data_IF_024358067567
#
_entry.id   IF_024358067567
#
_cell.length_a   1.000
_cell.length_b   1.000
_cell.length_c   1.000
_cell.angle_alpha   90.00
_cell.angle_beta   90.00
_cell.angle_gamma   90.00
#
_symmetry.space_group_name_H-M   'P 1'
#
loop_
_entity.id
_entity.type
_entity.pdbx_description
1 polymer ?
#
# COMPACT_ATOMS: atom_id res chain seq x y z
N UNK A 1 -26.84 14.27 -0.07
CA UNK A 1 -26.26 15.61 -0.40
C UNK A 1 -24.86 15.86 -0.01
N UNK A 2 -23.93 15.73 -0.50
CA UNK A 2 -22.64 16.08 0.26
C UNK A 2 -22.58 16.90 -0.33
N UNK A 3 -22.03 18.51 0.36
CA UNK A 3 -22.04 19.92 0.21
C UNK A 3 -20.75 19.84 -0.55
N UNK A 4 -20.53 20.60 -1.66
CA UNK A 4 -19.74 20.67 -2.80
C UNK A 4 -18.60 21.58 -1.94
N UNK A 5 -17.46 21.83 -1.65
CA UNK A 5 -16.61 22.28 -0.95
C UNK A 5 -16.45 23.60 -1.96
N UNK A 6 -16.66 25.03 -1.27
CA UNK A 6 -16.35 26.17 -1.60
C UNK A 6 -15.60 26.23 -2.77
N UNK A 7 -14.98 27.16 -3.38
CA UNK A 7 -14.36 27.37 -4.63
C UNK A 7 -13.15 27.70 -4.29
N UNK A 8 -11.85 27.07 -4.25
CA UNK A 8 -10.50 26.73 -3.28
C UNK A 8 -10.65 26.28 -2.28
N UNK A 9 -11.53 25.37 -1.73
CA UNK A 9 -11.64 24.52 -0.46
C UNK A 9 -10.56 23.45 -0.56
N UNK A 10 -10.07 23.19 0.23
CA UNK A 10 -9.41 21.52 -0.14
C UNK A 10 -10.48 20.38 -0.34
N UNK A 11 -10.37 19.73 -1.59
CA UNK A 11 -11.08 18.67 -1.40
C UNK A 11 -10.83 17.16 -0.74
N UNK A 12 -10.93 17.45 0.13
CA UNK A 12 -10.40 15.86 1.36
C UNK A 12 -11.66 14.64 0.91
N UNK A 13 -12.23 14.33 0.04
CA UNK A 13 -13.02 13.37 -0.65
C UNK A 13 -12.26 12.97 -1.77
N UNK A 14 -11.09 13.45 -2.21
CA UNK A 14 -9.87 12.88 -2.93
C UNK A 14 -9.08 12.17 -2.87
N UNK A 15 -8.97 12.49 -1.29
CA UNK A 15 -7.73 11.57 -1.18
C UNK A 15 -7.84 9.92 -0.59
N UNK A 16 -7.41 9.34 -1.43
CA UNK A 16 -7.54 7.95 -0.97
C UNK A 16 -6.28 6.82 -0.87
N UNK A 17 -5.91 5.66 0.06
CA UNK A 17 -5.07 4.85 -0.05
C UNK A 17 -5.08 4.47 -1.14
N UNK A 18 -3.62 3.83 -1.87
CA UNK A 18 -3.71 3.08 -2.66
C UNK A 18 -2.54 2.05 -2.86
N UNK A 19 -3.26 1.04 -3.80
CA UNK A 19 -1.73 -0.62 -3.06
C UNK A 19 -1.37 -0.43 -4.99
N UNK A 20 0.66 0.13 -4.60
CA UNK A 20 1.43 0.05 -5.68
C UNK A 20 1.18 -1.48 -6.42
N UNK A 21 1.74 -1.40 -7.52
CA UNK A 21 2.47 -2.40 -8.37
C UNK A 21 3.16 -3.45 -7.86
N UNK A 22 4.06 -3.22 -6.86
CA UNK A 22 4.81 -3.86 -5.48
C UNK A 22 4.26 -4.74 -4.87
N UNK A 23 3.00 -4.20 -4.30
CA UNK A 23 1.92 -4.85 -3.43
C UNK A 23 2.09 -3.80 -2.06
N UNK A 24 2.90 -2.66 -2.03
CA UNK A 24 3.13 -2.10 -1.34
C UNK A 24 2.07 -0.55 -1.21
N UNK A 25 1.49 -0.21 0.04
CA UNK A 25 0.53 0.79 0.13
C UNK A 25 1.31 2.45 0.20
N UNK A 26 0.57 3.12 -0.58
CA UNK A 26 0.81 4.49 -0.51
C UNK A 26 -0.22 5.57 -0.09
N UNK A 27 -0.28 7.14 0.17
CA UNK A 27 -1.22 7.96 0.45
C UNK A 27 -0.97 8.65 -0.34
N UNK A 28 -2.70 9.15 -1.32
CA UNK A 28 -2.79 9.79 -2.43
C UNK A 28 -3.85 11.01 -1.70
N UNK A 29 -3.53 11.93 -2.08
CA UNK A 29 -3.78 13.63 -1.71
C UNK A 29 -3.84 14.58 -2.54
N UNK A 30 -5.09 15.47 -2.33
CA UNK A 30 -4.29 16.98 -3.04
C UNK A 30 -3.49 17.71 -2.53
N UNK A 31 -2.66 18.48 -3.63
CA UNK A 31 -0.89 19.25 -2.59
C UNK A 31 -1.72 20.13 -2.35
N UNK A 32 -0.91 20.71 -1.02
CA UNK A 32 -1.14 21.96 -0.08
C UNK A 32 -0.26 22.90 -0.46
N UNK A 33 -0.45 24.23 0.57
CA UNK A 33 0.60 25.12 0.04
C UNK A 33 1.88 24.67 1.19
N UNK A 34 1.82 23.85 1.76
CA UNK A 34 2.35 23.81 2.77
C UNK A 34 3.10 22.89 2.76
N UNK A 35 3.30 22.63 1.33
CA UNK A 35 4.12 21.01 0.77
C UNK A 35 5.41 21.42 -0.08
N UNK A 36 5.23 22.73 0.30
CA UNK A 36 6.75 23.61 -0.15
C UNK A 36 7.72 23.08 -0.28
N UNK A 37 8.25 22.54 0.99
CA UNK A 37 9.55 22.05 1.13
C UNK A 37 9.55 20.47 0.97
N UNK A 38 8.42 20.01 0.78
CA UNK A 38 8.43 18.24 0.40
C UNK A 38 8.89 18.40 -1.13
N UNK A 39 7.89 19.16 -1.71
CA UNK A 39 7.85 19.05 -3.20
C UNK A 39 9.65 20.02 -3.67
N UNK A 40 9.91 20.62 -2.82
CA UNK A 40 11.60 21.30 -2.96
C UNK A 40 12.68 20.04 -2.63
N UNK A 41 12.13 19.07 -1.81
CA UNK A 41 13.30 17.92 -1.52
C UNK A 41 12.95 16.64 -2.36
N UNK A 42 11.68 16.87 -2.32
CA UNK A 42 11.59 15.73 -4.00
C UNK A 42 12.10 15.86 -4.85
N UNK A 43 12.35 17.44 -5.65
CA UNK A 43 12.68 17.79 -6.43
C UNK A 43 14.88 17.78 -6.55
N UNK A 44 14.70 17.87 -5.38
CA UNK A 44 16.38 17.92 -5.35
C UNK A 44 17.36 16.42 -5.19
N UNK A 45 15.94 15.52 -4.82
CA UNK A 45 16.46 14.05 -4.65
C UNK A 45 16.47 13.42 -6.03
N UNK A 46 15.74 13.87 -7.23
CA UNK A 46 15.61 13.11 -8.67
C UNK A 46 17.05 13.31 -9.23
N UNK A 47 17.56 12.46 -10.02
CA UNK A 47 18.37 12.15 -10.65
C UNK A 47 18.70 13.59 -12.01
N UNK A 48 19.59 14.01 -12.28
CA UNK A 48 19.77 15.36 -13.43
C UNK A 48 18.41 14.93 -14.87
N UNK A 49 18.69 13.61 -15.73
CA UNK A 49 18.28 12.93 -16.79
C UNK A 49 16.18 13.33 -16.20
N UNK A 50 15.86 12.96 -15.04
CA UNK A 50 14.24 13.09 -14.41
C UNK A 50 13.98 14.20 -14.50
N UNK A 51 15.05 15.03 -13.99
CA UNK A 51 14.60 16.58 -14.28
C UNK A 51 14.29 17.07 -15.33
N UNK A 52 15.76 17.09 -16.51
CA UNK A 52 15.72 17.34 -17.69
C UNK A 52 14.58 16.51 -18.57
N UNK A 53 14.10 15.32 -18.36
CA UNK A 53 12.36 15.04 -18.74
C UNK A 53 11.13 15.39 -18.36
N UNK A 54 11.57 16.01 -16.88
CA UNK A 54 9.87 16.74 -16.35
C UNK A 54 10.03 18.09 -17.29
N UNK A 55 11.16 18.65 -16.84
CA UNK A 55 11.37 20.31 -17.02
C UNK A 55 11.75 20.81 -18.33
N UNK A 56 12.07 20.12 -19.04
CA UNK A 56 13.02 20.15 -20.60
C UNK A 56 14.12 21.23 -19.84
N UNK A 57 14.43 21.16 -18.76
CA UNK A 57 15.56 21.89 -18.75
C UNK A 57 16.73 21.53 -17.38
N UNK A 58 17.60 21.52 -17.22
CA UNK A 58 18.62 21.35 -16.24
C UNK A 58 18.03 22.24 -15.19
N UNK A 59 17.77 21.94 -14.10
CA UNK A 59 16.95 22.50 -13.37
C UNK A 59 17.72 22.22 -11.51
N UNK A 60 18.51 22.50 -10.84
CA UNK A 60 19.02 21.86 -9.78
C UNK A 60 18.24 21.68 -8.74
N UNK A 61 17.31 23.41 -8.83
CA UNK A 61 16.18 23.50 -7.83
C UNK A 61 15.29 24.21 -8.45
N UNK A 62 13.97 24.58 -7.44
CA UNK A 62 12.70 25.07 -8.01
C UNK A 62 13.21 26.34 -7.33
N UNK A 63 13.06 27.45 -7.96
CA UNK A 63 12.33 29.07 -7.53
C UNK A 63 11.72 29.09 -6.36
N UNK A 64 11.69 30.24 -6.16
CA UNK A 64 10.25 30.37 -4.57
C UNK A 64 8.79 30.62 -5.37
N UNK A 65 9.11 31.35 -6.60
CA UNK A 65 8.22 31.51 -7.70
C UNK A 65 7.82 29.74 -8.07
N UNK A 66 8.09 28.93 -8.26
CA UNK A 66 7.78 28.31 -8.67
C UNK A 66 7.16 26.96 -8.38
N UNK A 67 8.08 27.14 -6.78
CA UNK A 67 7.07 26.03 -5.15
C UNK A 67 6.04 26.81 -5.58
N UNK A 68 5.54 27.86 -5.10
CA UNK A 68 4.44 28.42 -5.13
C UNK A 68 3.42 28.50 -6.07
N UNK A 69 3.73 28.46 -7.80
CA UNK A 69 2.83 27.79 -8.59
C UNK A 69 2.67 26.27 -8.30
N UNK A 70 3.85 25.48 -7.69
CA UNK A 70 3.31 24.27 -7.98
C UNK A 70 2.65 23.79 -6.74
N UNK A 71 2.34 24.13 -5.43
CA UNK A 71 1.49 23.80 -4.15
C UNK A 71 0.53 24.64 -4.08
N UNK A 72 0.47 26.30 -5.08
CA UNK A 72 -0.44 26.75 -4.34
C UNK A 72 -1.82 26.68 -5.97
N UNK A 73 -2.71 25.94 -5.95
CA UNK A 73 -3.55 25.35 -6.76
C UNK A 73 -5.15 25.75 -5.98
N UNK A 74 -6.22 25.77 -7.41
CA UNK A 74 -7.95 26.60 -7.54
C UNK A 74 -8.22 24.80 -7.22
N UNK A 75 -7.82 24.07 -7.16
CA UNK A 75 -8.72 22.71 -7.27
C UNK A 75 -9.57 22.17 -8.64
N UNK A 76 -9.19 23.47 -9.38
CA UNK A 76 -10.46 23.49 -10.51
C UNK A 76 -10.00 23.65 -12.00
N UNK A 77 -9.08 24.61 -12.14
CA UNK A 77 -8.11 24.92 -13.21
C UNK A 77 -7.06 24.33 -13.04
N UNK A 78 -6.02 24.23 -11.53
CA UNK A 78 -5.33 24.03 -11.80
C UNK A 78 -5.88 22.79 -10.63
N UNK A 79 -4.82 21.85 -10.75
CA UNK A 79 -4.68 20.47 -9.91
C UNK A 79 -3.81 19.80 -9.43
N UNK A 80 -3.35 19.57 -9.01
CA UNK A 80 -2.22 18.41 -8.46
C UNK A 80 -2.62 17.88 -7.40
N UNK A 81 -2.29 16.28 -7.71
CA UNK A 81 -1.90 14.89 -6.65
C UNK A 81 -0.38 14.65 -6.17
N UNK A 82 0.08 14.34 -4.54
CA UNK A 82 0.79 13.56 -4.59
C UNK A 82 0.81 12.96 -3.87
N UNK A 83 1.50 11.93 -3.94
CA UNK A 83 1.35 10.36 -3.71
C UNK A 83 2.78 10.07 -2.78
N UNK A 84 2.07 9.52 -1.75
CA UNK A 84 3.35 9.82 -0.30
C UNK A 84 3.34 8.45 0.34
N UNK A 85 4.57 7.92 0.99
CA UNK A 85 4.82 6.96 2.01
C UNK A 85 5.83 7.56 3.07
N UNK A 86 5.81 7.83 4.32
CA UNK A 86 5.81 7.68 5.50
C UNK A 86 5.82 9.44 5.22
N UNK A 87 5.21 10.09 4.61
CA UNK A 87 5.17 11.70 4.70
C UNK A 87 5.93 12.41 3.05
N UNK A 88 6.57 11.17 2.70
CA UNK A 88 7.59 11.62 1.94
C UNK A 88 7.07 11.65 0.47
N UNK A 89 6.71 12.30 -0.01
CA UNK A 89 6.37 12.55 -1.98
C UNK A 89 7.03 11.62 -2.79
N UNK A 90 6.75 10.53 -3.23
CA UNK A 90 6.91 9.84 -4.34
C UNK A 90 6.85 9.83 -5.80
N UNK A 91 5.83 11.02 -5.70
CA UNK A 91 5.06 11.04 -7.27
C UNK A 91 4.19 12.38 -7.09
N UNK A 92 4.24 13.23 -8.47
CA UNK A 92 3.37 14.56 -8.11
C UNK A 92 3.03 13.90 -9.78
N UNK A 93 1.27 14.25 -9.65
CA UNK A 93 0.44 14.80 -10.75
C UNK A 93 -0.15 15.82 -11.04
N UNK A 94 -0.18 16.54 -11.79
CA UNK A 94 -1.02 17.62 -12.30
C UNK A 94 -1.67 18.02 -13.32
N UNK A 95 -3.03 18.37 -13.79
CA UNK A 95 -2.93 19.69 -14.90
C UNK A 95 -3.20 20.54 -14.41
N UNK A 96 -3.18 21.30 -15.60
CA UNK A 96 -3.56 23.08 -15.80
C UNK A 96 -4.33 23.00 -16.92
N UNK A 97 -5.42 23.66 -16.63
CA UNK A 97 -6.91 23.55 -17.78
C UNK A 97 -6.05 24.87 -18.79
N UNK A 98 -6.66 24.74 -19.95
CA UNK A 98 -6.20 25.32 -21.60
C UNK A 98 -7.13 26.31 -21.65
N UNK A 99 -6.96 27.14 -22.85
CA UNK A 99 -8.04 28.23 -22.95
C UNK A 99 -9.11 27.49 -23.59
N UNK A 100 -9.38 26.23 -23.96
CA UNK A 100 -10.81 25.50 -23.97
C UNK A 100 -10.88 25.04 -22.66
N UNK A 101 -11.95 25.29 -22.01
CA UNK A 101 -12.35 24.80 -21.06
C UNK A 101 -12.57 23.45 -20.65
N UNK A 102 -12.70 22.84 -21.62
CA UNK A 102 -12.94 21.38 -21.83
C UNK A 102 -11.66 20.33 -21.86
N UNK A 103 -10.41 20.82 -22.05
CA UNK A 103 -9.23 20.33 -21.82
C UNK A 103 -8.41 20.83 -20.89
N UNK A 104 -7.40 20.09 -20.77
CA UNK A 104 -5.84 20.51 -19.68
C UNK A 104 -4.44 19.77 -19.98
N UNK A 105 -3.62 20.62 -19.84
CA UNK A 105 -2.43 19.71 -20.06
C UNK A 105 -2.21 18.88 -18.74
N UNK A 106 -1.85 17.87 -18.60
CA UNK A 106 -1.26 17.03 -17.58
C UNK A 106 0.46 16.60 -17.91
N UNK A 107 0.58 16.31 -16.45
CA UNK A 107 2.03 16.38 -16.15
C UNK A 107 2.32 15.72 -15.09
N UNK A 108 3.21 14.77 -15.28
CA UNK A 108 3.86 13.76 -14.01
C UNK A 108 5.57 13.66 -13.53
N UNK A 109 5.65 13.75 -12.18
CA UNK A 109 7.02 13.38 -11.92
C UNK A 109 7.15 12.36 -10.82
N UNK A 110 7.76 11.18 -10.64
CA UNK A 110 7.71 10.01 -10.08
C UNK A 110 9.43 10.05 -9.89
N UNK A 111 9.76 9.36 -8.37
CA UNK A 111 10.58 9.88 -7.27
C UNK A 111 11.50 8.59 -8.34
N UNK A 112 12.78 8.72 -8.50
CA UNK A 112 13.40 7.60 -8.96
C UNK A 112 13.03 6.01 -9.06
N UNK A 113 13.63 6.33 -7.32
CA UNK A 113 13.60 4.97 -6.83
C UNK A 113 12.11 4.40 -6.58
N UNK A 114 11.35 5.03 -6.89
CA UNK A 114 9.73 4.37 -6.92
C UNK A 114 9.25 4.09 -8.61
N UNK A 115 10.04 4.40 -9.54
CA UNK A 115 9.42 4.21 -10.67
C UNK A 115 9.49 3.22 -11.22
N UNK A 116 8.62 2.75 -12.15
CA UNK A 116 7.69 1.40 -12.29
C UNK A 116 6.88 0.55 -10.96
N UNK A 117 6.44 1.53 -10.27
CA UNK A 117 5.60 0.84 -8.92
C UNK A 117 4.33 1.12 -9.53
N UNK A 118 3.97 1.80 -10.94
CA UNK A 118 2.22 2.23 -11.05
C UNK A 118 1.51 3.51 -10.71
N UNK A 119 2.67 4.36 -10.13
CA UNK A 119 2.40 5.71 -9.26
C UNK A 119 1.33 6.51 -10.57
N UNK A 120 2.47 6.70 -11.89
CA UNK A 120 1.51 7.20 -13.14
C UNK A 120 0.91 7.02 -13.45
N UNK A 121 0.29 5.61 -13.38
CA UNK A 121 -0.71 5.47 -14.08
C UNK A 121 -1.94 5.51 -12.68
N UNK A 122 -2.01 5.39 -11.31
CA UNK A 122 -2.92 5.87 -9.94
C UNK A 122 -3.03 7.57 -10.27
N UNK A 123 -2.29 8.11 -10.32
CA UNK A 123 -1.63 9.86 -11.00
C UNK A 123 -3.00 9.81 -11.72
N UNK A 124 -2.85 9.23 -12.86
CA UNK A 124 -3.56 9.58 -14.11
C UNK A 124 -4.94 9.66 -13.98
N UNK A 125 -5.67 7.95 -13.46
CA UNK A 125 -6.89 7.89 -12.95
C UNK A 125 -7.51 9.14 -12.28
N UNK A 126 -6.74 9.19 -10.69
CA UNK A 126 -7.26 10.81 -9.99
C UNK A 126 -7.24 11.58 -10.75
N UNK A 127 -6.36 11.81 -11.24
CA UNK A 127 -6.73 13.38 -12.09
C UNK A 127 -7.57 13.11 -13.23
N UNK A 128 -8.01 12.13 -13.71
CA UNK A 128 -8.86 12.19 -14.94
C UNK A 128 -10.17 12.09 -14.15
N UNK A 129 -10.80 11.50 -12.69
CA UNK A 129 -11.75 11.96 -12.33
C UNK A 129 -11.96 13.59 -11.76
N UNK A 130 -11.07 13.92 -11.20
CA UNK A 130 -11.04 15.17 -10.89
C UNK A 130 -11.29 16.51 -11.96
N UNK A 131 -10.60 15.43 -13.04
CA UNK A 131 -11.03 16.72 -14.00
C UNK A 131 -12.03 16.32 -14.85
N UNK A 132 -12.98 15.27 -14.52
CA UNK A 132 -13.82 15.48 -15.16
C UNK A 132 -15.35 15.85 -14.06
N UNK A 133 -14.85 16.03 -12.98
CA UNK A 133 -15.51 16.61 -12.05
C UNK A 133 -15.60 18.14 -12.09
N UNK A 134 -14.76 18.39 -13.15
CA UNK A 134 -14.38 20.04 -12.93
C UNK A 134 -15.24 19.92 -15.05
N UNK A 135 -15.28 19.06 -15.32
CA UNK A 135 -15.99 19.57 -16.67
C UNK A 135 -14.40 19.55 -17.44
N UNK A 136 -13.30 19.00 -17.73
CA UNK A 136 -12.91 18.66 -18.51
C UNK A 136 -13.13 17.33 -19.39
N UNK A 137 -12.76 16.89 -20.72
CA UNK A 137 -12.88 15.79 -21.11
C UNK A 137 -11.45 15.34 -22.20
N UNK A 138 -10.90 16.44 -22.37
CA UNK A 138 -9.37 15.76 -23.10
C UNK A 138 -8.30 16.28 -22.37
N UNK A 139 -7.29 15.56 -22.20
CA UNK A 139 -5.79 15.96 -21.69
C UNK A 139 -5.16 16.09 -22.63
N UNK A 140 -4.06 16.99 -22.54
CA UNK A 140 -2.94 16.41 -23.49
C UNK A 140 -1.70 16.76 -22.84
N UNK A 141 -1.06 16.16 -23.07
CA UNK A 141 0.78 16.11 -22.85
C UNK A 141 2.07 16.01 -23.38
N UNK A 142 3.00 17.04 -23.16
CA UNK A 142 4.03 17.04 -23.84
C UNK A 142 5.26 16.40 -23.46
N UNK A 143 6.09 15.20 -24.20
CA UNK A 143 6.63 14.32 -23.66
C UNK A 143 7.84 14.63 -24.87
N UNK A 144 9.08 14.32 -24.09
CA UNK A 144 10.64 14.36 -25.10
C UNK A 144 10.15 12.48 -25.86
N UNK A 145 10.76 12.64 -26.66
CA UNK A 145 10.46 11.29 -27.87
C UNK A 145 11.96 10.43 -26.94
N UNK A 146 12.82 10.82 -26.08
CA UNK A 146 13.58 9.71 -25.20
C UNK A 146 12.64 9.06 -24.23
N UNK A 147 11.37 9.92 -23.92
CA UNK A 147 11.05 9.14 -22.16
C UNK A 147 10.43 8.20 -23.10
N UNK A 148 10.53 6.74 -23.44
CA UNK A 148 9.77 6.08 -23.70
C UNK A 148 8.51 5.87 -22.73
N UNK A 149 9.24 5.37 -21.44
CA UNK A 149 8.09 4.98 -20.19
C UNK A 149 6.93 5.82 -20.40
N UNK A 150 7.45 7.38 -20.06
CA UNK A 150 5.89 8.37 -20.70
C UNK A 150 5.30 8.31 -21.59
N UNK A 151 5.67 7.84 -22.85
CA UNK A 151 4.85 7.66 -23.41
C UNK A 151 4.18 6.57 -23.64
N UNK A 152 4.01 5.42 -22.89
CA UNK A 152 3.95 4.71 -22.75
C UNK A 152 2.24 4.32 -21.24
N UNK A 153 2.60 5.24 -20.50
CA UNK A 153 1.78 5.39 -19.63
C UNK A 153 0.54 5.64 -19.70
N UNK A 154 -0.02 6.48 -21.12
CA UNK A 154 -1.63 6.68 -21.35
C UNK A 154 -1.93 5.60 -21.86
N UNK A 155 -1.26 5.01 -22.83
CA UNK A 155 -1.66 3.96 -23.78
C UNK A 155 -2.14 2.70 -22.71
N UNK A 156 -1.06 2.53 -21.69
CA UNK A 156 -1.11 1.14 -20.98
C UNK A 156 -2.29 1.63 -19.45
N UNK A 157 -2.36 2.70 -19.70
CA UNK A 157 -4.04 2.90 -19.14
C UNK A 157 -5.66 3.24 -19.75
N UNK A 158 -5.00 2.33 -20.99
CA UNK A 158 -6.26 1.93 -21.61
C UNK A 158 -6.89 2.91 -22.82
N UNK A 159 -6.35 4.00 -22.70
CA UNK A 159 -6.48 5.43 -23.19
C UNK A 159 -6.35 5.02 -24.86
N UNK A 160 -7.14 5.92 -25.92
CA UNK A 160 -6.96 5.63 -27.16
C UNK A 160 -5.93 6.94 -27.67
N UNK A 161 -4.92 6.90 -27.54
CA UNK A 161 -3.97 8.10 -27.82
C UNK A 161 -3.30 8.70 -29.09
N UNK A 162 -3.89 10.17 -29.48
CA UNK A 162 -2.97 10.50 -30.39
C UNK A 162 -2.06 11.00 -30.45
N UNK A 163 -0.74 10.61 -31.45
CA UNK A 163 0.77 11.42 -31.06
C UNK A 163 0.55 12.36 -32.54
N UNK A 164 1.46 13.75 -32.07
CA UNK A 164 1.88 14.63 -32.99
C UNK A 164 3.49 14.69 -32.59
N UNK A 165 3.89 15.14 -33.69
CA UNK A 165 5.61 15.65 -33.11
C UNK A 165 5.57 16.81 -33.73
N UNK A 166 6.05 17.79 -32.70
CA UNK A 166 6.06 19.51 -33.26
C UNK A 166 7.22 19.90 -32.55
N UNK A 167 7.69 20.66 -32.66
CA UNK A 167 9.20 21.48 -32.16
C UNK A 167 10.34 20.29 -31.19
N UNK A 168 10.26 19.35 -31.31
CA UNK A 168 11.08 18.02 -30.71
C UNK A 168 10.76 17.58 -30.05
N UNK A 169 9.26 17.57 -29.63
CA UNK A 169 8.78 17.07 -28.47
C UNK A 169 7.68 16.16 -29.13
N UNK A 170 7.12 15.22 -28.49
CA UNK A 170 5.83 14.60 -28.87
C UNK A 170 4.78 15.15 -28.01
N UNK A 171 3.63 15.30 -28.69
CA UNK A 171 2.56 16.05 -27.96
C UNK A 171 1.58 14.63 -27.92
N UNK A 172 0.77 14.31 -26.88
CA UNK A 172 -0.17 13.38 -26.66
C UNK A 172 -1.76 14.13 -26.60
N UNK A 173 -2.59 13.34 -27.10
CA UNK A 173 -3.58 13.78 -27.17
C UNK A 173 -5.05 12.55 -26.63
N UNK A 174 -5.98 12.79 -26.01
CA UNK A 174 -6.68 11.55 -25.36
C UNK A 174 -7.80 12.28 -24.56
N UNK A 175 -9.07 11.34 -24.68
CA UNK A 175 -10.30 11.58 -24.42
C UNK A 175 -9.94 11.02 -22.51
N UNK A 176 -10.54 11.48 -21.72
CA UNK A 176 -10.62 10.90 -20.20
C UNK A 176 -12.07 10.11 -19.70
N UNK A 177 -13.02 10.74 -20.80
CA UNK A 177 -13.98 9.41 -20.03
C UNK A 177 -14.28 8.14 -20.49
N UNK A 178 -14.48 7.73 -19.51
CA UNK A 178 -13.80 6.20 -18.83
C UNK A 178 -14.49 5.19 -20.01
N UNK A 179 -13.80 4.52 -21.05
CA UNK A 179 -14.00 3.46 -21.74
C UNK A 179 -14.76 2.05 -21.05
N UNK A 180 -15.07 1.00 -21.56
CA UNK A 180 -15.04 -0.44 -20.80
C UNK A 180 -13.28 -0.59 -21.19
N UNK A 181 -12.55 -0.36 -22.08
CA UNK A 181 -10.79 -0.82 -21.94
C UNK A 181 -10.28 -0.20 -21.11
N UNK A 182 -10.60 0.97 -21.01
CA UNK A 182 -9.99 1.99 -19.87
C UNK A 182 -9.85 0.91 -18.32
N UNK A 183 -11.51 0.91 -18.01
CA UNK A 183 -12.12 0.56 -16.72
C UNK A 183 -11.62 -1.01 -16.87
N UNK A 184 -11.62 -1.58 -17.70
CA UNK A 184 -11.10 -3.19 -17.55
C UNK A 184 -9.64 -3.10 -17.51
N UNK A 185 -8.72 -2.53 -18.13
CA UNK A 185 -7.31 -1.93 -17.71
C UNK A 185 -7.23 -1.73 -16.18
N UNK A 186 -7.46 -0.60 -15.78
CA UNK A 186 -7.98 -0.41 -14.17
C UNK A 186 -7.78 -1.27 -13.01
N UNK A 187 -9.18 -1.90 -13.35
CA UNK A 187 -9.74 -3.62 -12.53
C UNK A 187 -8.58 -4.01 -12.59
N UNK A 188 -8.15 -4.83 -13.79
CA UNK A 188 -6.98 -5.62 -13.90
C UNK A 188 -5.90 -4.95 -13.34
N UNK A 189 -5.32 -3.95 -13.39
CA UNK A 189 -4.26 -3.17 -12.52
C UNK A 189 -4.14 -3.50 -11.08
N UNK A 190 -5.60 -2.99 -10.74
CA UNK A 190 -6.00 -3.16 -9.30
C UNK A 190 -6.44 -4.54 -8.62
N UNK A 191 -6.52 -5.73 -9.74
CA UNK A 191 -6.88 -7.16 -8.62
C UNK A 191 -4.65 -7.43 -8.81
N UNK A 192 -4.29 -7.22 -9.77
CA UNK A 192 -3.09 -7.67 -9.36
C UNK A 192 -2.26 -6.89 -8.16
N UNK A 193 -2.41 -6.11 -8.41
CA UNK A 193 -1.43 -5.01 -6.95
C UNK A 193 -1.99 -5.49 -5.76
N UNK A 194 -3.30 -6.11 -5.32
CA UNK A 194 -4.08 -6.62 -4.28
C UNK A 194 -3.84 -7.75 -4.33
N UNK A 195 -4.13 -8.83 -5.18
CA UNK A 195 -2.70 -10.14 -5.61
C UNK A 195 -1.97 -10.59 -4.81
N UNK A 196 -0.98 -9.47 -5.35
CA UNK A 196 0.47 -9.69 -4.76
C UNK A 196 0.61 -9.17 -3.43
N UNK A 197 -0.51 -8.12 -3.33
CA UNK A 197 -0.03 -7.38 -1.70
C UNK A 197 -0.29 -8.64 -0.44
N UNK A 198 -1.03 -9.60 -1.11
CA UNK A 198 -1.37 -10.38 -0.27
C UNK A 198 -0.01 -11.79 -0.23
N UNK A 199 0.13 -11.90 -1.07
CA UNK A 199 1.06 -12.76 -1.38
C UNK A 199 2.06 -12.91 -0.93
N UNK A 200 2.75 -11.68 -1.06
CA UNK A 200 3.86 -10.85 0.02
C UNK A 200 4.06 -11.07 1.52
N UNK A 201 2.53 -10.81 1.66
CA UNK A 201 2.34 -11.45 3.44
C UNK A 201 2.25 -12.90 3.49
N UNK A 202 2.14 -13.83 2.94
CA UNK A 202 1.62 -15.00 2.67
C UNK A 202 3.13 -16.11 2.45
N UNK A 203 4.06 -15.23 1.65
CA UNK A 203 5.09 -15.90 1.54
C UNK A 203 6.48 -14.84 2.17
N UNK A 204 6.55 -14.39 3.51
CA UNK A 204 7.74 -13.68 3.84
C UNK A 204 9.01 -14.88 3.92
N UNK A 205 9.89 -14.13 3.31
CA UNK A 205 11.05 -14.71 3.98
C UNK A 205 11.95 -14.33 5.21
N UNK A 206 11.20 -13.69 6.12
CA UNK A 206 11.54 -13.15 7.20
C UNK A 206 10.15 -12.84 8.46
N UNK A 207 9.95 -13.09 9.37
CA UNK A 207 8.91 -13.29 10.07
C UNK A 207 9.53 -13.03 11.46
N UNK A 208 8.92 -11.59 12.44
CA UNK A 208 9.14 -11.30 13.58
C UNK A 208 7.68 -11.35 14.38
N UNK A 209 7.84 -12.40 15.80
CA UNK A 209 6.87 -12.67 16.43
C UNK A 209 6.91 -11.45 17.64
N UNK A 210 6.08 -10.68 17.73
CA UNK A 210 6.14 -9.71 18.49
C UNK A 210 4.75 -10.41 19.67
N UNK A 211 5.90 -9.70 21.05
CA UNK A 211 4.81 -10.31 22.28
C UNK A 211 5.15 -12.28 22.11
N UNK A 212 5.84 -12.38 21.73
CA UNK A 212 6.85 -13.74 21.83
C UNK A 212 7.09 -14.12 23.61
N UNK A 213 6.55 -15.16 24.10
CA UNK A 213 6.65 -15.52 25.52
C UNK A 213 7.48 -16.78 26.38
N UNK A 214 7.85 -17.16 27.32
CA UNK A 214 8.22 -18.04 27.70
C UNK A 214 7.03 -18.87 28.11
N UNK A 215 5.94 -17.86 28.49
CA UNK A 215 4.70 -18.59 29.43
C UNK A 215 3.87 -19.52 28.49
N UNK A 216 3.74 -20.90 29.06
CA UNK A 216 2.71 -21.52 27.58
C UNK A 216 1.62 -21.04 27.84
N UNK A 217 0.96 -21.57 27.13
CA UNK A 217 -0.71 -21.10 26.64
C UNK A 217 -0.96 -19.35 26.45
N UNK A 218 0.08 -18.59 26.35
CA UNK A 218 0.41 -17.24 25.62
C UNK A 218 -0.30 -17.41 24.68
N UNK A 219 -0.69 -15.98 23.55
CA UNK A 219 -0.54 -16.25 22.03
C UNK A 219 0.50 -16.29 21.45
N UNK A 220 1.43 -15.00 22.05
CA UNK A 220 2.71 -15.25 21.09
C UNK A 220 3.64 -16.44 21.78
N UNK A 221 3.38 -17.02 22.41
CA UNK A 221 4.12 -18.24 23.01
C UNK A 221 3.73 -19.69 21.61
N UNK A 222 2.63 -19.75 21.65
CA UNK A 222 1.60 -20.72 20.12
C UNK A 222 2.10 -20.13 19.23
N UNK A 223 1.89 -18.90 18.61
CA UNK A 223 2.90 -18.93 17.44
C UNK A 223 4.00 -18.47 17.12
N UNK A 224 5.12 -18.32 17.90
CA UNK A 224 6.52 -18.84 17.80
C UNK A 224 6.70 -20.07 17.62
N UNK A 225 6.16 -21.21 18.35
CA UNK A 225 6.29 -22.40 18.50
C UNK A 225 5.53 -23.13 16.83
N UNK A 226 4.51 -22.75 16.66
CA UNK A 226 3.77 -23.27 15.03
C UNK A 226 5.04 -22.52 14.14
N UNK A 227 5.42 -21.64 14.26
CA UNK A 227 6.09 -21.42 13.27
C UNK A 227 7.29 -22.09 12.98
N UNK A 228 7.84 -22.90 14.28
CA UNK A 228 8.66 -23.20 14.43
C UNK A 228 8.66 -24.45 13.81
N UNK A 229 7.62 -24.98 14.79
CA UNK A 229 7.05 -26.59 14.52
C UNK A 229 6.72 -27.13 13.11
N UNK A 230 6.12 -26.01 12.30
CA UNK A 230 5.24 -26.01 10.63
C UNK A 230 7.06 -25.80 9.96
N UNK A 231 7.83 -25.78 10.51
CA UNK A 231 9.36 -25.80 9.51
C UNK A 231 9.11 -24.58 8.76
N UNK A 232 9.26 -23.93 9.06
CA UNK A 232 9.40 -22.19 8.29
C UNK A 232 10.59 -22.07 7.94
N UNK A 233 10.69 -21.67 6.52
CA UNK A 233 11.93 -21.86 5.98
C UNK A 233 12.72 -20.26 5.65
N UNK A 234 11.83 -19.46 6.21
CA UNK A 234 12.80 -18.05 5.97
C UNK A 234 13.24 -17.75 7.66
N UNK A 235 13.47 -16.93 7.51
CA UNK A 235 14.34 -15.94 8.94
C UNK A 235 13.11 -15.90 10.18
N UNK A 236 13.48 -16.67 11.07
CA UNK A 236 12.51 -16.17 12.18
C UNK A 236 13.08 -15.46 13.67
N UNK A 237 12.28 -14.24 14.11
CA UNK A 237 12.70 -13.57 15.36
C UNK A 237 11.37 -13.33 16.02
N UNK A 238 11.90 -13.20 17.87
CA UNK A 238 11.41 -13.49 18.18
C UNK A 238 11.60 -11.93 19.24
N UNK A 239 10.65 -11.26 19.30
CA UNK A 239 10.48 -9.96 20.25
C UNK A 239 10.11 -10.13 21.63
N UNK A 240 10.78 -10.05 22.94
CA UNK A 240 10.75 -9.95 23.92
C UNK A 240 11.55 -9.02 25.26
N UNK A 241 10.85 -8.19 25.49
CA UNK A 241 11.59 -7.10 26.37
C UNK A 241 12.68 -7.59 27.33
N UNK A 242 11.94 -8.79 28.01
CA UNK A 242 12.39 -9.66 29.26
C UNK A 242 13.04 -10.98 28.97
N UNK A 243 13.06 -11.65 28.01
CA UNK A 243 13.50 -13.15 27.27
C UNK A 243 14.60 -12.29 26.82
N UNK A 244 15.94 -13.07 27.11
CA UNK A 244 17.10 -13.20 26.16
C UNK A 244 17.14 -14.49 25.22
N UNK A 245 15.84 -15.42 25.83
CA UNK A 245 15.79 -16.65 25.15
C UNK A 245 14.57 -16.82 25.01
N UNK A 246 14.30 -17.11 24.10
CA UNK A 246 12.41 -17.99 23.45
C UNK A 246 12.90 -19.64 22.16
N UNK A 247 12.32 -20.79 22.55
CA UNK A 247 12.03 -21.48 21.70
C UNK A 247 13.53 -21.78 21.03
N UNK A 248 14.42 -21.97 22.08
CA UNK A 248 16.37 -22.36 21.52
C UNK A 248 16.52 -21.44 20.75
N UNK A 249 16.17 -20.03 20.51
CA UNK A 249 16.57 -19.16 19.82
C UNK A 249 17.15 -17.61 20.79
N UNK A 250 18.05 -16.66 20.27
CA UNK A 250 18.06 -15.73 20.87
C UNK A 250 16.82 -14.48 20.60
N UNK A 251 16.24 -13.92 21.50
CA UNK A 251 15.64 -13.14 21.55
C UNK A 251 15.80 -11.67 21.45
N UNK A 252 15.16 -10.67 20.88
CA UNK A 252 15.28 -9.64 20.80
C UNK A 252 14.38 -8.24 21.78
N UNK A 253 14.73 -7.38 22.28
CA UNK A 253 13.94 -6.37 23.18
C UNK A 253 13.05 -5.76 22.53
N UNK A 254 13.69 -5.19 21.06
CA UNK A 254 12.96 -4.16 20.17
C UNK A 254 13.04 -4.78 19.16
N UNK A 255 12.66 -4.53 17.95
CA UNK A 255 12.23 -4.50 16.11
C UNK A 255 13.40 -4.23 15.78
N UNK A 256 13.88 -3.00 16.27
CA UNK A 256 15.07 -2.16 15.72
C UNK A 256 16.76 -2.90 15.97
N UNK A 257 16.90 -3.79 17.06
CA UNK A 257 18.13 -4.57 17.14
C UNK A 257 17.81 -5.68 16.08
N UNK A 258 17.10 -6.19 15.29
CA UNK A 258 16.77 -7.22 14.54
C UNK A 258 17.78 -7.15 13.35
N UNK A 259 18.81 -7.76 13.47
CA UNK A 259 19.91 -7.59 12.27
C UNK A 259 19.31 -7.63 10.92
N UNK A 260 19.03 -8.40 10.79
CA UNK A 260 18.03 -7.96 9.11
C UNK A 260 16.90 -8.02 8.41
N UNK A 261 16.17 -6.95 7.70
CA UNK A 261 14.99 -6.51 7.28
C UNK A 261 13.84 -7.69 7.56
N UNK A 262 12.76 -7.13 8.48
CA UNK A 262 11.73 -7.78 8.68
C UNK A 262 10.81 -7.43 7.52
N UNK A 263 10.03 -8.89 7.02
CA UNK A 263 9.16 -8.46 5.94
C UNK A 263 7.68 -8.29 6.71
N UNK A 264 7.35 -9.55 7.65
CA UNK A 264 6.41 -9.41 7.90
C UNK A 264 6.19 -9.72 9.53
N UNK A 265 5.56 -8.53 10.66
CA UNK A 265 5.40 -9.08 11.73
C UNK A 265 4.00 -9.31 12.23
N UNK A 266 4.29 -10.31 13.51
CA UNK A 266 2.75 -11.08 13.87
C UNK A 266 2.76 -10.53 15.38
N UNK A 267 2.07 -9.64 15.57
CA UNK A 267 1.65 -9.26 16.33
C UNK A 267 0.82 -9.36 17.47
N UNK A 268 1.24 -9.60 19.04
CA UNK A 268 0.40 -10.54 19.68
C UNK A 268 0.42 -9.64 21.27
N UNK A 269 0.53 -8.52 21.26
CA UNK A 269 0.82 -7.68 22.28
C UNK A 269 -0.64 -7.20 22.90
N UNK A 270 -0.84 -6.63 24.30
CA UNK A 270 -2.23 -6.31 24.68
C UNK A 270 -2.32 -4.79 23.51
N UNK A 271 -4.02 -4.61 23.43
CA UNK A 271 -4.25 -3.74 22.50
C UNK A 271 -3.83 -2.36 22.54
N UNK A 272 -3.34 -1.94 23.70
CA UNK A 272 -2.94 -0.51 23.84
C UNK A 272 -1.14 -0.53 23.45
N UNK A 273 -0.82 -1.34 23.33
CA UNK A 273 0.67 -0.98 22.87
C UNK A 273 1.05 -1.35 21.24
N UNK A 274 -0.24 -2.17 20.68
CA UNK A 274 -0.45 -2.28 19.29
C UNK A 274 0.16 -1.28 18.33
N UNK A 275 -0.72 0.21 18.25
CA UNK A 275 -0.26 1.34 17.74
C UNK A 275 1.27 1.76 17.74
N UNK A 276 1.82 1.41 18.73
CA UNK A 276 3.50 1.73 19.27
C UNK A 276 4.14 0.30 18.33
N UNK A 277 3.83 -0.75 18.26
CA UNK A 277 4.14 -1.73 17.45
C UNK A 277 4.40 -1.28 16.17
N UNK A 278 3.11 -0.60 16.04
CA UNK A 278 2.94 -0.60 14.36
C UNK A 278 3.81 0.74 13.90
N UNK A 279 4.03 1.65 14.81
CA UNK A 279 5.11 2.64 14.58
C UNK A 279 6.23 2.08 14.84
N UNK A 280 6.87 0.90 15.27
CA UNK A 280 8.00 0.32 15.28
C UNK A 280 8.21 -0.62 14.12
N UNK A 281 6.90 -1.38 13.42
CA UNK A 281 6.96 -1.89 11.85
C UNK A 281 7.22 -1.12 11.13
N UNK A 282 6.69 0.24 10.93
CA UNK A 282 6.66 1.28 9.81
C UNK A 282 8.41 1.66 9.94
N UNK A 283 9.31 2.06 11.40
CA UNK A 283 10.55 2.49 11.34
C UNK A 283 11.12 1.55 10.79
N UNK A 284 11.25 0.07 10.75
CA UNK A 284 11.79 -1.05 10.36
C UNK A 284 11.67 -1.42 8.95
N UNK A 285 10.93 -0.71 8.44
CA UNK A 285 10.83 -1.67 7.01
C UNK A 285 9.39 -2.33 6.78
N UNK A 286 8.81 -3.13 7.80
CA UNK A 286 7.90 -4.00 7.30
C UNK A 286 7.08 -3.66 6.73
N UNK A 287 6.43 -4.92 5.75
CA UNK A 287 5.83 -4.90 4.75
C UNK A 287 3.86 -5.01 4.82
N UNK A 288 4.42 -5.67 5.81
CA UNK A 288 2.46 -6.19 6.68
C UNK A 288 2.68 -6.70 8.15
N UNK A 289 1.27 -6.31 8.64
CA UNK A 289 1.39 -7.21 10.25
C UNK A 289 0.15 -7.89 10.43
N UNK A 290 0.34 -9.00 10.62
CA UNK A 290 -1.04 -9.58 11.52
C UNK A 290 -1.14 -9.21 12.35
N UNK A 291 -2.22 -8.81 12.65
CA UNK A 291 -2.85 -8.90 14.25
C UNK A 291 -3.86 -9.84 15.27
N UNK A 292 -3.23 -10.41 16.18
CA UNK A 292 -3.74 -11.72 16.85
C UNK A 292 -4.62 -10.88 17.60
N UNK A 293 -4.34 -9.38 18.46
CA UNK A 293 -4.96 -9.15 19.50
C UNK A 293 -6.31 -8.15 19.22
N UNK A 294 -7.19 -8.40 19.79
CA UNK A 294 -8.67 -8.00 19.56
C UNK A 294 -8.85 -6.80 20.22
N UNK A 295 -9.88 -5.79 20.76
CA UNK A 295 -10.50 -4.85 21.61
C UNK A 295 -10.65 -3.73 20.53
N UNK A 296 -10.49 -3.77 19.12
CA UNK A 296 -10.82 -3.10 18.24
C UNK A 296 -12.28 -2.85 17.68
N UNK A 297 -12.72 -2.91 16.67
CA UNK A 297 -14.18 -3.12 15.90
C UNK A 297 -15.28 -3.83 17.01
N UNK A 298 -14.82 -5.03 17.49
CA UNK A 298 -15.33 -5.68 18.47
C UNK A 298 -15.62 -4.87 19.76
N UNK A 299 -15.11 -4.02 20.16
CA UNK A 299 -15.33 -3.05 21.20
C UNK A 299 -15.88 -1.76 21.29
N UNK A 300 -17.43 -1.83 20.10
CA UNK A 300 -17.70 -0.61 19.87
C UNK A 300 -17.28 0.07 18.80
N UNK A 301 -17.81 1.24 18.88
CA UNK A 301 -17.73 2.53 18.23
C UNK A 301 -16.43 3.14 18.62
N UNK A 302 -15.76 3.22 19.61
CA UNK A 302 -14.60 4.09 20.13
C UNK A 302 -13.48 2.37 19.89
N UNK A 303 -14.06 1.06 19.96
CA UNK A 303 -13.02 0.22 19.10
C UNK A 303 -12.66 0.38 17.36
N UNK A 304 -14.05 0.81 16.51
CA UNK A 304 -13.51 1.25 15.17
C UNK A 304 -12.79 2.42 14.84
N UNK A 305 -12.90 3.58 16.01
CA UNK A 305 -12.36 4.75 15.48
C UNK A 305 -10.49 4.31 15.87
N UNK A 306 -10.27 3.57 16.63
CA UNK A 306 -8.89 3.06 16.76
C UNK A 306 -8.46 2.18 15.86
N UNK A 307 -9.35 1.27 15.20
CA UNK A 307 -9.11 0.41 13.91
C UNK A 307 -8.69 1.11 12.97
N UNK A 308 -9.77 2.63 12.44
CA UNK A 308 -9.31 3.18 11.64
C UNK A 308 -7.92 4.27 11.70
N UNK A 309 -7.77 4.19 13.07
CA UNK A 309 -6.48 5.30 12.94
C UNK A 309 -5.26 3.98 13.10
N UNK A 310 -5.62 3.05 13.31
CA UNK A 310 -4.61 1.81 12.90
C UNK A 310 -4.18 1.46 12.04
N UNK A 311 -5.01 1.36 10.98
CA UNK A 311 -5.32 1.16 9.37
C UNK A 311 -4.31 2.17 8.65
N UNK A 312 -4.58 3.47 9.06
CA UNK A 312 -4.43 4.47 8.49
C UNK A 312 -2.87 5.07 8.77
N UNK A 313 -2.80 4.50 9.76
CA UNK A 313 -1.22 4.68 10.60
C UNK A 313 -0.42 3.33 9.59
N UNK A 314 -0.87 2.29 9.33
CA UNK A 314 -0.14 1.00 8.85
C UNK A 314 -0.44 1.44 7.14
N UNK A 315 -1.13 1.78 6.29
CA UNK A 315 -0.94 2.23 4.72
C UNK A 315 -0.40 3.54 4.54
N UNK A 316 -0.34 4.40 5.41
CA UNK A 316 0.57 5.61 5.07
C UNK A 316 1.97 5.32 5.08
N UNK A 317 2.94 4.55 5.55
CA UNK A 317 3.82 3.53 5.74
C UNK A 317 4.20 2.61 4.98
N UNK A 318 3.08 2.39 4.24
CA UNK A 318 3.51 1.35 3.15
C UNK A 318 3.38 -0.09 3.82
N UNK A 319 2.23 -0.37 5.12
CA UNK A 319 2.01 -1.56 5.35
C UNK A 319 0.41 -1.92 4.67
N UNK A 320 0.37 -3.57 4.67
CA UNK A 320 -1.01 -4.05 4.85
C UNK A 320 -1.24 -4.45 6.12
N UNK A 321 -2.73 -4.73 6.26
CA UNK A 321 -2.72 -5.55 7.93
C UNK A 321 -3.88 -6.99 7.70
N UNK A 322 -3.65 -7.23 8.50
CA UNK A 322 -4.40 -8.95 8.68
C UNK A 322 -4.68 -8.71 9.93
N UNK A 323 -6.06 -9.03 9.93
CA UNK A 323 -6.96 -8.42 11.10
C UNK A 323 -7.30 -7.19 11.53
N UNK A 324 -7.65 -6.26 12.70
CA UNK A 324 -7.22 -7.15 14.20
C UNK A 324 -8.05 -8.24 14.42
N UNK A 325 -7.72 -9.08 15.87
CA UNK A 325 -8.95 -10.42 16.46
C UNK A 325 -8.73 -11.07 15.21
N UNK A 326 -7.51 -11.08 14.52
CA UNK A 326 -6.75 -12.65 13.43
C UNK A 326 -6.48 -14.09 14.17
N UNK A 327 -7.28 -14.69 13.18
CA UNK A 327 -6.25 -16.39 13.95
C UNK A 327 -5.04 -16.48 13.67
N UNK A 328 -4.63 -15.55 12.41
CA UNK A 328 -3.12 -15.78 11.86
C UNK A 328 -3.45 -16.14 10.00
N UNK A 329 -2.56 -17.02 9.99
CA UNK A 329 -1.74 -17.13 8.46
C UNK A 329 -1.42 -18.09 8.22
N UNK A 330 -1.46 -19.14 7.56
CA UNK A 330 -0.89 -20.98 7.08
C UNK A 330 -0.35 -20.28 5.35
N UNK A 331 0.59 -21.31 5.35
CA UNK A 331 0.77 -21.01 4.20
C UNK A 331 2.20 -22.69 3.67
N UNK A 332 1.47 -23.92 3.60
CA UNK A 332 2.24 -25.45 3.43
C UNK A 332 3.04 -25.38 2.32
N UNK A 333 3.17 -24.59 1.15
CA UNK A 333 4.06 -24.62 0.22
C UNK A 333 5.48 -24.95 0.72
N UNK A 334 6.36 -26.06 0.14
CA UNK A 334 7.39 -26.88 0.32
C UNK A 334 8.52 -25.39 1.02
N UNK A 335 8.62 -24.44 0.09
CA UNK A 335 9.55 -23.31 0.47
C UNK A 335 9.21 -22.42 0.91
N UNK A 336 7.55 -22.43 1.64
CA UNK A 336 7.35 -21.48 2.86
C UNK A 336 7.44 -22.27 4.05
N UNK A 337 6.26 -22.69 4.02
CA UNK A 337 5.81 -23.70 5.32
C UNK A 337 5.63 -22.71 6.23
N UNK A 338 5.11 -21.80 6.26
CA UNK A 338 4.62 -20.75 7.06
C UNK A 338 3.52 -21.42 8.09
N UNK A 339 3.48 -21.26 9.17
CA UNK A 339 2.28 -21.25 10.29
C UNK A 339 2.27 -20.47 11.04
N UNK A 340 2.16 -19.60 10.91
CA UNK A 340 1.38 -18.11 11.69
C UNK A 340 0.60 -17.90 12.14
N UNK A 341 -0.35 -18.84 12.66
CA UNK A 341 -1.43 -18.87 13.30
C UNK A 341 -1.98 -19.82 14.71
N UNK A 342 -3.08 -19.80 15.54
CA UNK A 342 -3.52 -19.93 16.46
C UNK A 342 -4.64 -21.42 16.15
N UNK A 343 -4.31 -22.25 14.89
CA UNK A 343 -4.81 -23.52 14.86
C UNK A 343 -4.91 -24.36 15.56
N UNK A 344 -5.09 -25.40 15.78
CA UNK A 344 -5.28 -26.27 17.11
C UNK A 344 -4.18 -27.59 16.91
N UNK A 345 -3.69 -27.63 15.39
CA UNK A 345 -2.97 -28.44 15.25
C UNK A 345 -2.14 -28.32 13.62
N UNK A 346 -0.83 -28.85 13.38
CA UNK A 346 -0.45 -28.33 12.22
C UNK A 346 -1.26 -28.70 10.79
N UNK A 347 -0.95 -27.90 10.06
CA UNK A 347 -1.77 -28.24 8.77
C UNK A 347 -1.52 -29.49 7.65
N UNK A 348 -2.39 -30.53 7.17
CA UNK A 348 -1.77 -30.98 6.48
C UNK A 348 -1.93 -30.78 5.09
N UNK A 349 -0.84 -30.53 4.13
CA UNK A 349 -0.05 -29.96 3.14
C UNK A 349 -1.61 -30.62 1.73
N UNK A 350 -2.31 -29.22 0.91
CA UNK A 350 -2.80 -30.08 -0.17
C UNK A 350 -3.20 -28.57 -0.90
N UNK A 351 -4.80 -28.77 -1.56
CA UNK A 351 -4.50 -27.42 -2.62
C UNK A 351 -5.83 -26.88 -2.21
N UNK A 352 -6.59 -26.78 -0.82
CA UNK A 352 -7.74 -26.24 -0.25
C UNK A 352 -7.38 -24.94 0.04
N UNK A 353 -7.49 -23.59 -0.42
CA UNK A 353 -7.63 -22.40 0.11
C UNK A 353 -8.56 -21.94 1.15
N UNK A 354 -8.08 -21.42 2.25
CA UNK A 354 -9.53 -21.01 3.45
C UNK A 354 -9.09 -19.55 3.59
N UNK A 355 -10.12 -18.99 3.45
CA UNK A 355 -10.51 -17.38 3.90
C UNK A 355 -11.60 -17.56 5.03
N UNK A 356 -11.14 -16.81 5.71
CA UNK A 356 -12.40 -16.45 6.67
C UNK A 356 -12.45 -15.28 8.03
N UNK A 357 -13.31 -14.35 8.10
CA UNK A 357 -13.70 -13.48 8.73
C UNK A 357 -13.72 -13.69 9.91
N UNK A 358 -14.72 -14.93 10.10
CA UNK A 358 -14.67 -15.58 12.02
C UNK A 358 -13.95 -16.32 12.33
N UNK A 359 -13.15 -16.14 13.14
CA UNK A 359 -12.47 -16.87 14.11
C UNK A 359 -12.67 -18.22 14.07
N UNK A 360 -13.99 -18.04 15.11
CA UNK A 360 -14.73 -19.19 15.21
C UNK A 360 -14.93 -19.99 14.03
N UNK A 361 -15.42 -19.71 12.80
CA UNK A 361 -16.04 -20.62 11.83
C UNK A 361 -14.27 -20.94 11.23
N UNK A 362 -13.42 -20.18 11.01
CA UNK A 362 -12.22 -20.06 10.54
C UNK A 362 -11.58 -21.83 11.48
N UNK A 363 -11.49 -21.59 12.71
CA UNK A 363 -11.31 -22.83 13.50
C UNK A 363 -12.01 -23.65 13.56
N UNK A 364 -13.10 -23.61 13.44
CA UNK A 364 -14.32 -25.47 12.88
C UNK A 364 -14.34 -25.67 11.74
N UNK A 365 -13.75 -24.63 10.40
CA UNK A 365 -13.95 -25.22 9.04
C UNK A 365 -12.08 -25.94 8.99
N UNK A 366 -11.43 -25.12 10.05
CA UNK A 366 -9.80 -25.87 9.73
C UNK A 366 -10.09 -27.30 10.65
N UNK A 367 -10.55 -27.23 11.45
CA UNK A 367 -10.68 -28.65 12.52
C UNK A 367 -11.16 -29.56 11.66
N UNK A 368 -12.16 -28.97 10.91
CA UNK A 368 -13.31 -30.35 9.82
C UNK A 368 -12.31 -30.37 8.48
N UNK A 369 -11.95 -29.50 8.24
CA UNK A 369 -10.47 -29.85 7.05
C UNK A 369 -9.82 -31.03 7.39
N UNK A 370 -9.09 -31.22 8.72
CA UNK A 370 -8.07 -32.11 9.15
C UNK A 370 -9.01 -33.22 9.53
N UNK A 371 -10.23 -33.16 10.25
CA UNK A 371 -10.70 -34.44 10.21
C UNK A 371 -11.22 -35.10 9.45
N UNK A 372 -11.20 -34.90 7.93
CA UNK A 372 -11.84 -35.27 6.59
C UNK A 372 -10.52 -35.56 5.72
N UNK A 373 -9.15 -34.80 6.23
CA UNK A 373 -7.88 -35.26 5.74
C UNK A 373 -7.90 -34.49 4.91
N UNK A 374 -8.12 -33.16 4.37
CA UNK A 374 -8.28 -32.26 3.29
C UNK A 374 -7.23 -31.57 3.27
N UNK A 375 -6.05 -31.77 2.53
CA UNK A 375 -4.79 -30.66 2.48
C UNK A 375 -5.23 -29.59 2.42
N UNK A 376 -4.37 -28.31 3.08
CA UNK A 376 -4.62 -26.98 2.91
C UNK A 376 -3.33 -26.69 2.51
N UNK A 377 -3.55 -25.53 1.36
CA UNK A 377 -2.90 -24.93 0.80
C UNK A 377 -2.09 -23.58 1.25
N UNK A 378 -3.18 -22.54 1.55
CA UNK A 378 -3.26 -21.64 2.37
C UNK A 378 -4.36 -21.06 3.35
N UNK A 379 -4.41 -20.78 4.59
CA UNK A 379 -5.04 -20.10 5.26
C UNK A 379 -5.47 -18.50 5.42
N UNK A 380 -6.21 -18.19 5.47
CA UNK A 380 -5.97 -16.53 5.90
C UNK A 380 -7.56 -16.23 7.08
N UNK A 381 -7.26 -15.74 8.01
CA UNK A 381 -8.24 -15.56 9.17
C UNK A 381 -8.11 -14.10 9.11
N UNK A 382 -9.14 -12.89 8.31
CA UNK A 382 -8.99 -11.77 7.77
C UNK A 382 -9.37 -11.11 9.50
N UNK A 383 -9.81 -11.51 10.55
CA UNK A 383 -10.33 -11.25 11.57
C UNK A 383 -11.43 -10.01 11.40
N UNK A 384 -10.96 -8.91 12.20
CA UNK A 384 -12.08 -7.36 11.64
C UNK A 384 -12.01 -7.24 10.31
N UNK A 385 -10.90 -7.63 9.16
CA UNK A 385 -11.11 -7.22 7.99
C UNK A 385 -10.73 -5.83 7.77
N UNK A 386 -10.05 -5.06 8.37
CA UNK A 386 -9.98 -4.16 8.30
C UNK A 386 -8.97 -3.45 7.64
N UNK A 387 -8.40 -4.16 6.80
CA UNK A 387 -7.53 -3.93 4.98
C UNK A 387 -7.92 -5.26 4.13
N UNK A 388 -6.76 -6.05 4.81
CA UNK A 388 -7.44 -7.17 3.70
C UNK A 388 -8.54 -7.93 3.94
N UNK A 389 -9.11 -8.35 2.65
CA UNK A 389 -10.17 -8.81 2.32
C UNK A 389 -10.19 -10.01 1.79
N UNK A 390 -11.32 -10.88 1.34
CA UNK A 390 -11.80 -11.88 0.83
C UNK A 390 -10.85 -11.61 -0.53
N UNK A 391 -11.53 -10.32 -1.33
CA UNK A 391 -11.28 -9.74 -2.52
C UNK A 391 -10.26 -9.62 -2.82
N UNK A 392 -9.00 -9.62 -2.19
CA UNK A 392 -7.60 -9.47 -2.41
C UNK A 392 -7.32 -10.96 -2.29
N UNK A 393 -8.20 -12.13 -1.92
CA UNK A 393 -7.54 -13.03 -1.71
C UNK A 393 -8.13 -14.31 -3.19
N UNK A 394 -9.05 -14.05 -3.74
CA UNK A 394 -9.22 -14.60 -4.89
C UNK A 394 -8.93 -14.44 -6.17
#
# INVERSE_FOLDING_TARGET
MVDQPGDGEYPEHWEADVVLRDGGTAHLRPIHPSDADAVQAFHTGQSQNSIYMRFFAFKARLSVKELKRFTEVDYKDRVAFVITIRGEIIGIGRYDRLDNPAEAEVAFNIADAHQGRGIGSILLEHLAAAAHENGIRKFTAEVLPENRKMLMVFSDAGYDVKRHFDDGVVSLEFNIDPTEKSRAVMEAREHRAEARSVRDLLTPSSVAVIGASRKWGTVGYQLLEHIIEGGFRGHVYAINPEALELAGMMSYGKLSEVPEPVQLAIIAVPYEEVSGVVAECAAAGVKGVVIASAGFADDGERGLLRQRALVRQARANGMRVIGPASLGIVNTHPDVSLNASMAPTLPLRGGLGLFSQSAAIGVALYAASSRRRLGLSTMLSAGNRADVSGNDMM
#
